data_IF_255730712295
#
_entry.id   IF_255730712295
#
_cell.length_a   1.000
_cell.length_b   1.000
_cell.length_c   1.000
_cell.angle_alpha   90.00
_cell.angle_beta   90.00
_cell.angle_gamma   90.00
#
_symmetry.space_group_name_H-M   'P 1'
#
loop_
_entity.id
_entity.type
_entity.pdbx_description
1 polymer ?
#
# COMPACT_ATOMS: atom_id res chain seq x y z
N UNK A 1 -8.82 -6.66 3.42
CA UNK A 1 -10.02 -7.12 3.66
C UNK A 1 -9.69 -8.12 5.78
N UNK A 2 -8.84 -8.94 4.87
CA UNK A 2 -8.65 -9.10 6.70
C UNK A 2 -7.58 -8.38 7.50
N UNK A 3 -6.39 -7.31 6.58
CA UNK A 3 -5.98 -6.32 7.61
C UNK A 3 -7.07 -5.67 8.17
N UNK A 4 -7.90 -5.84 8.46
CA UNK A 4 -9.13 -4.61 9.13
C UNK A 4 -8.88 -5.43 10.56
N UNK A 5 -9.41 -6.75 10.53
CA UNK A 5 -9.60 -7.84 11.82
C UNK A 5 -8.34 -8.05 12.61
N UNK A 6 -6.98 -7.46 11.92
CA UNK A 6 -5.87 -7.51 13.02
C UNK A 6 -5.49 -6.40 13.69
N UNK A 7 -5.64 -6.44 15.07
CA UNK A 7 -5.18 -5.27 16.05
C UNK A 7 -3.63 -4.83 15.21
N UNK A 8 -3.94 -3.08 15.52
CA UNK A 8 -2.92 -2.71 15.29
C UNK A 8 -2.44 -2.12 13.48
N UNK A 9 -2.99 -3.42 12.78
CA UNK A 9 -2.35 -3.20 11.35
C UNK A 9 -2.96 -2.01 10.62
N UNK A 10 -4.87 -1.46 10.94
CA UNK A 10 -5.28 -0.07 10.13
C UNK A 10 -4.48 0.98 10.81
N UNK A 11 -3.85 1.29 12.33
CA UNK A 11 -2.95 2.43 12.62
C UNK A 11 -1.61 2.04 11.73
N UNK A 12 -1.23 1.05 11.35
CA UNK A 12 0.11 0.93 11.32
C UNK A 12 -0.02 1.21 9.40
N UNK A 13 -1.16 0.95 8.79
CA UNK A 13 -0.73 1.15 7.32
C UNK A 13 -1.42 2.69 7.17
N UNK A 14 -2.24 3.35 7.88
CA UNK A 14 -2.16 4.82 7.88
C UNK A 14 -1.69 5.79 8.17
N UNK A 15 -0.49 4.95 9.20
CA UNK A 15 0.67 5.54 9.34
C UNK A 15 1.49 5.74 8.45
N UNK A 16 2.11 4.65 8.00
CA UNK A 16 2.47 4.40 6.90
C UNK A 16 2.60 4.70 5.38
N UNK A 17 1.24 4.99 5.31
CA UNK A 17 0.89 4.96 4.03
C UNK A 17 1.23 7.15 4.00
N UNK A 18 0.90 7.48 5.32
CA UNK A 18 1.28 9.33 5.01
C UNK A 18 2.70 9.42 5.10
N UNK A 19 3.73 8.34 5.83
CA UNK A 19 5.20 8.71 5.63
C UNK A 19 5.75 8.03 4.38
N UNK A 20 5.22 7.10 3.54
CA UNK A 20 5.78 7.01 2.14
C UNK A 20 4.73 7.69 1.25
N UNK A 21 3.78 8.35 1.58
CA UNK A 21 3.45 9.35 0.40
C UNK A 21 4.35 11.03 0.72
N UNK A 22 4.58 11.04 1.76
CA UNK A 22 5.20 12.42 2.35
C UNK A 22 6.71 12.09 1.16
N UNK A 23 7.63 10.65 1.80
CA UNK A 23 8.72 10.68 0.51
C UNK A 23 8.56 10.23 -0.54
N UNK A 24 7.62 9.88 -1.17
CA UNK A 24 7.08 9.63 -2.55
C UNK A 24 7.60 8.21 -3.10
N UNK A 25 7.34 7.54 -2.23
CA UNK A 25 7.29 5.58 -1.90
C UNK A 25 5.99 5.10 -2.33
N UNK A 26 5.38 5.74 -1.99
CA UNK A 26 4.21 4.88 -1.92
C UNK A 26 3.26 4.50 -3.11
N UNK A 27 3.07 2.81 -2.76
CA UNK A 27 2.29 2.24 -3.90
C UNK A 27 1.50 1.45 -3.49
N UNK A 28 0.46 1.14 -4.23
CA UNK A 28 -0.75 0.48 -4.85
C UNK A 28 -0.75 -0.73 -5.43
N UNK A 29 -1.18 -1.80 -5.38
CA UNK A 29 -1.10 -3.13 -5.80
C UNK A 29 -0.48 -3.37 -7.11
N UNK A 30 -0.59 -2.14 -8.18
CA UNK A 30 -0.08 -2.20 -9.54
C UNK A 30 0.93 -1.78 -9.43
N UNK A 31 1.52 -0.80 -9.23
CA UNK A 31 2.86 0.17 -8.81
C UNK A 31 3.32 -1.04 -8.29
N UNK A 32 3.23 -1.55 -7.16
CA UNK A 32 4.32 -3.01 -6.96
C UNK A 32 4.54 -4.23 -7.90
N UNK A 33 3.25 -4.47 -8.81
CA UNK A 33 3.30 -5.84 -9.54
C UNK A 33 4.03 -5.39 -10.57
N UNK A 34 4.06 -3.79 -11.14
CA UNK A 34 4.75 -3.62 -11.92
C UNK A 34 6.36 -3.54 -12.05
N UNK A 35 6.68 -3.00 -10.56
CA UNK A 35 8.09 -2.71 -9.76
C UNK A 35 8.88 -4.61 -9.84
N UNK A 36 7.73 -5.26 -9.27
CA UNK A 36 8.26 -6.77 -9.19
C UNK A 36 8.92 -7.45 -10.74
N UNK A 37 7.72 -7.43 -11.70
CA UNK A 37 7.82 -7.62 -13.28
C UNK A 37 9.55 -6.96 -13.50
N UNK A 38 9.12 -5.89 -13.79
CA UNK A 38 10.12 -4.57 -14.24
C UNK A 38 11.69 -4.75 -13.72
N UNK A 39 11.55 -4.74 -12.33
CA UNK A 39 12.78 -4.44 -11.64
C UNK A 39 13.06 -5.44 -11.03
N UNK A 40 12.06 -6.83 -10.79
CA UNK A 40 12.85 -8.10 -10.40
C UNK A 40 13.43 -9.34 -11.12
N UNK A 41 11.87 -9.48 -11.83
CA UNK A 41 11.49 -11.17 -12.11
C UNK A 41 11.95 -10.78 -14.06
N UNK A 42 11.84 -9.60 -14.23
CA UNK A 42 12.67 -9.40 -15.93
C UNK A 42 13.54 -8.60 -16.39
N UNK A 43 14.46 -8.16 -15.66
CA UNK A 43 15.59 -7.17 -15.56
C UNK A 43 16.01 -7.39 -16.89
N UNK A 44 16.50 -8.56 -17.63
CA UNK A 44 17.53 -9.01 -18.38
C UNK A 44 17.41 -10.46 -18.88
N UNK A 45 17.28 -10.41 -19.93
CA UNK A 45 16.77 -12.16 -20.84
C UNK A 45 17.92 -13.12 -20.47
N UNK A 46 19.21 -12.72 -20.34
CA UNK A 46 20.03 -13.43 -19.38
C UNK A 46 20.02 -13.54 -17.80
N UNK A 47 18.96 -14.77 -17.56
CA UNK A 47 18.96 -14.76 -16.17
C UNK A 47 20.82 -15.42 -15.99
N UNK A 48 21.68 -15.63 -16.33
CA UNK A 48 23.10 -16.06 -16.53
C UNK A 48 23.80 -14.84 -15.80
N UNK A 49 23.43 -14.00 -16.24
CA UNK A 49 24.59 -12.36 -15.98
C UNK A 49 23.56 -11.44 -15.04
N UNK A 50 22.30 -11.26 -15.23
CA UNK A 50 21.87 -10.85 -13.91
C UNK A 50 20.80 -11.65 -13.27
N UNK A 51 21.07 -12.55 -12.16
CA UNK A 51 20.10 -13.18 -11.27
C UNK A 51 19.00 -12.63 -10.83
N UNK A 52 18.08 -12.94 -10.39
CA UNK A 52 17.06 -12.50 -9.74
C UNK A 52 17.52 -12.13 -8.32
N UNK A 53 16.99 -10.72 -7.86
CA UNK A 53 17.48 -10.50 -6.27
C UNK A 53 16.83 -10.67 -5.39
N UNK A 54 17.39 -11.76 -4.59
CA UNK A 54 17.10 -12.37 -2.90
C UNK A 54 17.24 -12.04 -2.02
N UNK A 55 16.77 -12.29 -0.97
CA UNK A 55 17.18 -12.09 0.24
C UNK A 55 17.75 -13.32 0.81
N UNK A 56 18.47 -13.64 1.89
CA UNK A 56 19.57 -14.55 2.09
C UNK A 56 18.26 -16.01 2.41
N UNK A 57 17.63 -15.83 2.58
CA UNK A 57 16.15 -16.82 2.80
C UNK A 57 15.59 -16.92 1.25
N UNK A 58 16.04 -17.06 -0.03
CA UNK A 58 16.05 -16.69 -1.33
C UNK A 58 14.41 -16.07 -1.24
N UNK A 59 14.03 -15.26 -0.46
CA UNK A 59 12.42 -14.25 -1.27
C UNK A 59 12.78 -12.84 -2.01
N UNK A 60 11.75 -12.86 -2.95
CA UNK A 60 12.03 -11.64 -3.53
C UNK A 60 11.49 -10.78 -2.66
N UNK A 61 12.59 -9.53 -2.40
CA UNK A 61 11.74 -8.34 -1.73
C UNK A 61 11.11 -7.32 -2.49
N UNK A 62 10.26 -6.91 -2.23
CA UNK A 62 9.09 -5.85 -2.69
C UNK A 62 8.71 -4.73 -1.59
N UNK A 63 9.00 -5.41 -0.38
CA UNK A 63 8.81 -4.50 0.92
C UNK A 63 10.17 -3.66 0.85
N UNK A 64 10.95 -3.63 -0.03
CA UNK A 64 12.25 -3.04 0.76
C UNK A 64 11.85 -1.16 1.03
N UNK A 65 10.69 -0.40 0.21
CA UNK A 65 11.07 0.83 0.15
C UNK A 65 10.14 0.59 1.68
N UNK A 66 9.08 -0.16 2.41
CA UNK A 66 8.27 0.17 3.55
C UNK A 66 9.13 -0.24 4.36
N UNK A 67 10.32 -1.05 4.14
CA UNK A 67 11.33 -1.65 5.40
C UNK A 67 12.64 -0.79 5.24
N UNK A 68 12.55 0.35 4.35
CA UNK A 68 13.67 1.60 4.92
C UNK A 68 13.80 1.58 6.70
N UNK A 69 14.60 1.76 6.57
CA UNK A 69 15.11 2.69 7.94
C UNK A 69 14.95 3.67 8.46
N UNK A 70 14.77 4.99 7.49
CA UNK A 70 14.18 6.28 7.44
C UNK A 70 12.87 5.91 7.86
N UNK A 71 11.60 5.01 7.14
CA UNK A 71 10.77 4.69 6.68
C UNK A 71 9.98 4.29 8.08
N UNK A 72 10.66 3.34 8.81
CA UNK A 72 10.24 2.47 9.86
C UNK A 72 10.56 3.27 11.19
N UNK A 73 11.27 4.14 11.17
CA UNK A 73 12.18 4.95 12.48
C UNK A 73 11.19 6.16 12.58
N UNK A 74 10.22 6.81 11.17
CA UNK A 74 9.34 7.78 11.59
C UNK A 74 7.72 6.99 11.53
N UNK A 75 7.59 5.92 10.86
CA UNK A 75 6.33 5.32 11.39
C UNK A 75 5.89 4.53 13.04
N UNK A 76 7.60 4.63 13.32
CA UNK A 76 7.09 4.16 15.38
C UNK A 76 7.64 5.14 16.11
N UNK A 77 7.81 6.63 15.67
CA UNK A 77 7.88 7.55 16.20
C UNK A 77 6.75 8.10 16.07
N UNK A 78 5.75 8.01 15.34
CA UNK A 78 4.25 8.56 15.05
C UNK A 78 2.96 8.07 15.78
N UNK A 79 3.26 6.60 15.29
CA UNK A 79 1.65 5.56 15.87
C UNK A 79 1.72 5.74 17.52
N UNK A 80 2.96 5.92 18.43
CA UNK A 80 2.49 6.21 19.62
C UNK A 80 2.03 7.25 20.50
N UNK A 81 1.98 8.61 19.26
CA UNK A 81 1.15 9.55 19.72
C UNK A 81 -0.16 10.30 19.03
N UNK A 82 -0.09 8.85 18.30
CA UNK A 82 -1.70 8.96 17.67
C UNK A 82 -3.00 8.48 18.80
N UNK A 83 -3.84 9.93 18.22
CA UNK A 83 -5.25 9.59 19.52
C UNK A 83 -6.06 9.94 19.01
N UNK A 84 -7.30 9.54 19.30
CA UNK A 84 -8.85 9.51 18.46
C UNK A 84 -8.56 11.30 17.74
N UNK A 85 -8.32 12.42 18.15
CA UNK A 85 -8.41 13.57 18.28
C UNK A 85 -7.55 14.39 17.22
N UNK A 86 -6.13 13.20 17.04
CA UNK A 86 -5.45 14.05 16.46
C UNK A 86 -4.89 13.06 15.22
N UNK A 87 -6.04 11.99 14.99
CA UNK A 87 -5.55 10.66 13.89
C UNK A 87 -5.97 11.09 12.59
N UNK A 88 -7.20 12.23 12.54
CA UNK A 88 -6.79 12.57 10.99
C UNK A 88 -6.16 13.77 10.63
N UNK A 89 -4.89 13.81 11.31
CA UNK A 89 -3.71 14.87 11.00
C UNK A 89 -2.23 14.12 10.71
N UNK A 90 -2.52 13.45 11.68
CA UNK A 90 -1.50 12.53 12.14
C UNK A 90 -1.30 11.06 11.02
N UNK A 91 -2.25 10.58 10.45
CA UNK A 91 -2.08 9.49 9.78
C UNK A 91 -2.52 9.81 8.61
N UNK A 92 -2.67 8.69 7.30
CA UNK A 92 -3.81 9.14 6.57
C UNK A 92 -4.95 8.41 6.40
N UNK A 93 -5.82 8.51 7.29
CA UNK A 93 -7.19 8.03 7.67
C UNK A 93 -7.87 7.98 6.23
N UNK A 94 -7.70 9.13 5.20
CA UNK A 94 -8.66 9.41 3.63
C UNK A 94 -8.14 8.13 3.37
N UNK A 95 -7.00 8.05 2.71
CA UNK A 95 -6.15 6.94 1.70
C UNK A 95 -6.62 5.82 2.20
N UNK A 96 -6.22 5.48 3.44
CA UNK A 96 -6.82 3.95 3.98
C UNK A 96 -8.42 3.47 3.70
N UNK A 97 -8.69 4.75 3.57
CA UNK A 97 -10.48 4.56 3.37
C UNK A 97 -10.69 4.58 2.05
N UNK A 98 -9.87 5.49 1.59
CA UNK A 98 -10.25 5.16 0.05
C UNK A 98 -9.99 3.71 -0.79
N UNK A 99 -8.48 3.24 -0.30
CA UNK A 99 -8.12 1.60 -0.62
C UNK A 99 -9.12 0.96 -0.36
N UNK A 100 -9.74 1.26 1.00
CA UNK A 100 -10.95 0.03 1.48
C UNK A 100 -12.26 0.02 1.04
N UNK A 101 -12.49 1.13 0.27
CA UNK A 101 -13.89 1.26 -0.38
C UNK A 101 -13.53 0.82 -1.99
N UNK A 102 -12.18 1.37 -2.27
CA UNK A 102 -12.10 1.09 -4.07
C UNK A 102 -11.84 -0.46 -4.19
N UNK A 103 -11.20 -1.07 -3.12
CA UNK A 103 -11.51 -2.89 -3.12
C UNK A 103 -12.68 -3.79 -3.36
N UNK A 104 -13.74 -2.36 -3.34
CA UNK A 104 -14.92 -3.08 -3.04
C UNK A 104 -16.14 -2.14 -4.63
N UNK A 105 -15.24 -1.35 -5.52
CA UNK A 105 -15.97 -0.67 -6.25
C UNK A 105 -16.68 0.81 -6.08
N UNK A 106 -15.97 1.23 -4.72
CA UNK A 106 -16.56 2.46 -3.98
C UNK A 106 -15.37 3.15 -4.07
N UNK A 107 -16.26 4.99 -3.82
CA UNK A 107 -14.96 5.94 -3.93
C UNK A 107 -14.56 5.97 -5.55
N UNK A 108 -14.34 5.40 -6.28
CA UNK A 108 -13.59 5.22 -7.06
C UNK A 108 -14.33 6.72 -8.39
N UNK A 109 -13.19 7.58 -8.65
CA UNK A 109 -13.29 8.82 -9.24
C UNK A 109 -13.50 8.61 -10.93
N UNK A 110 -14.75 9.40 -11.37
CA UNK A 110 -15.38 9.16 -12.63
C UNK A 110 -16.73 8.26 -12.41
N UNK A 111 -16.58 7.66 -11.18
CA UNK A 111 -18.25 6.72 -10.90
C UNK A 111 -19.45 7.92 -10.29
N UNK A 112 -20.39 7.68 -11.03
CA UNK A 112 -21.70 8.49 -10.42
C UNK A 112 -22.63 7.08 -9.36
N UNK A 113 -21.95 8.08 -8.26
CA UNK A 113 -22.48 6.83 -6.95
C UNK A 113 -24.25 7.43 -6.85
N UNK A 114 -24.85 8.34 -7.65
CA UNK A 114 -26.38 8.70 -7.47
C UNK A 114 -26.80 8.00 -8.60
N UNK A 115 -26.31 7.40 -9.56
CA UNK A 115 -27.37 6.25 -10.68
C UNK A 115 -27.93 5.62 -9.95
N UNK A 116 -29.04 4.77 -10.71
CA UNK A 116 -29.19 3.85 -10.13
C UNK A 116 -28.80 2.59 -10.85
N UNK A 117 -28.36 1.77 -10.24
CA UNK A 117 -27.91 0.28 -10.65
C UNK A 117 -28.90 -0.31 -10.80
N UNK A 118 -29.17 -0.72 -12.89
CA UNK A 118 -30.75 -1.61 -13.06
C UNK A 118 -30.35 -2.93 -12.32
N UNK A 119 -28.68 -3.94 -12.48
CA UNK A 119 -28.70 -5.29 -12.37
C UNK A 119 -27.12 -5.04 -11.89
N UNK A 120 -27.56 -6.66 -11.39
CA UNK A 120 -26.29 -7.29 -10.54
C UNK A 120 -25.26 -7.85 -11.06
N UNK A 121 -26.26 -9.02 -11.70
CA UNK A 121 -25.36 -9.79 -12.69
C UNK A 121 -24.60 -9.63 -13.95
N UNK A 122 -24.46 -8.34 -14.33
CA UNK A 122 -23.28 -7.94 -15.44
C UNK A 122 -22.96 -6.44 -14.55
N UNK A 123 -21.87 -6.34 -15.30
CA UNK A 123 -21.01 -5.10 -15.83
C UNK A 123 -21.63 -4.00 -16.87
#
# INVERSE_FOLDING_TARGET
RASAVIPIIPLYLSTLFKVMKQKGLHEGCIEQMYRLFSQRLYISADRTKTPIPVDSENRIRIDDYEMREDVQSEVSRIMPTVTSENSAQLVDLAGYRHDFLAANGFDIDGVDYEAEVEEFDKI
#
